data_IF_505655520672
#
_entry.id   IF_505655520672
#
_cell.length_a   1.000
_cell.length_b   1.000
_cell.length_c   1.000
_cell.angle_alpha   90.00
_cell.angle_beta   90.00
_cell.angle_gamma   90.00
#
_symmetry.space_group_name_H-M   'P 1'
#
loop_
_entity.id
_entity.type
_entity.pdbx_description
1 polymer ?
#
# COMPACT_ATOMS: atom_id res chain seq x y z
N UNK A 1 -12.28 -14.63 80.38
CA UNK A 1 -11.61 -14.71 80.02
C UNK A 1 -12.53 -13.53 78.48
N UNK A 2 -12.17 -12.40 78.19
CA UNK A 2 -13.00 -11.37 77.76
C UNK A 2 -13.12 -11.82 75.82
N UNK A 3 -14.07 -11.63 75.72
CA UNK A 3 -14.45 -12.03 74.30
C UNK A 3 -14.51 -11.15 73.28
N UNK A 4 -14.18 -10.07 73.63
CA UNK A 4 -13.86 -8.93 72.51
C UNK A 4 -12.64 -8.91 71.95
N UNK A 5 -11.21 -9.60 72.64
CA UNK A 5 -9.82 -10.10 72.03
C UNK A 5 -10.04 -10.99 71.06
N UNK A 6 -10.65 -11.38 71.40
CA UNK A 6 -11.12 -12.92 70.13
C UNK A 6 -11.53 -12.16 68.96
N UNK A 7 -12.42 -11.68 68.97
CA UNK A 7 -13.34 -10.77 68.07
C UNK A 7 -12.24 -9.94 67.01
N UNK A 8 -11.17 -9.29 67.86
CA UNK A 8 -10.06 -8.46 66.79
C UNK A 8 -9.14 -9.18 66.55
N UNK A 9 -8.56 -10.14 67.31
CA UNK A 9 -7.90 -11.12 66.53
C UNK A 9 -8.16 -12.08 65.02
N UNK A 10 -9.46 -12.22 64.96
CA UNK A 10 -10.09 -12.62 63.85
C UNK A 10 -10.44 -11.93 62.85
N UNK A 11 -10.98 -10.47 62.68
CA UNK A 11 -11.01 -9.20 62.67
C UNK A 11 -9.26 -8.65 61.63
N UNK A 12 -8.28 -9.17 62.65
CA UNK A 12 -6.84 -8.96 62.34
C UNK A 12 -6.29 -10.46 61.37
N UNK A 13 -6.72 -11.17 61.55
CA UNK A 13 -6.60 -12.64 61.19
C UNK A 13 -7.24 -12.92 59.06
N UNK A 14 -8.65 -12.34 59.83
CA UNK A 14 -8.75 -12.05 58.19
C UNK A 14 -8.34 -11.02 57.65
N UNK A 15 -7.00 -11.26 56.98
CA UNK A 15 -6.81 -10.33 56.21
C UNK A 15 -6.77 -10.12 55.07
N UNK A 16 -7.00 -8.79 54.05
CA UNK A 16 -7.38 -9.12 53.13
C UNK A 16 -7.07 -10.28 52.02
N UNK A 17 -8.16 -11.51 51.63
CA UNK A 17 -7.87 -12.05 50.73
C UNK A 17 -7.34 -11.52 49.76
N UNK A 18 -5.87 -11.84 49.28
CA UNK A 18 -5.32 -11.64 47.98
C UNK A 18 -5.87 -12.01 47.10
N UNK A 19 -6.90 -11.30 46.22
CA UNK A 19 -7.44 -11.64 45.12
C UNK A 19 -6.05 -12.01 44.18
N UNK A 20 -5.80 -13.49 44.47
CA UNK A 20 -4.73 -13.82 43.36
C UNK A 20 -4.93 -13.23 42.05
N UNK A 21 -4.37 -11.94 41.85
CA UNK A 21 -3.89 -11.66 40.67
C UNK A 21 -3.77 -12.90 39.52
N UNK A 22 -4.26 -12.69 39.09
CA UNK A 22 -4.27 -13.74 37.66
C UNK A 22 -3.38 -12.84 37.25
N UNK A 23 -2.29 -13.46 37.21
CA UNK A 23 -1.45 -12.27 36.38
C UNK A 23 -2.15 -12.94 34.88
N UNK A 24 -2.37 -11.83 34.30
CA UNK A 24 -2.10 -11.51 32.77
C UNK A 24 -1.35 -11.52 32.23
N UNK A 25 -1.19 -12.78 31.95
CA UNK A 25 -0.12 -12.95 30.72
C UNK A 25 -0.49 -12.23 29.57
N UNK A 26 -0.09 -10.79 29.44
CA UNK A 26 0.31 -10.43 28.14
C UNK A 26 1.28 -11.25 27.52
N UNK A 27 0.97 -12.06 26.60
CA UNK A 27 1.29 -12.58 25.75
C UNK A 27 2.25 -11.63 25.22
N UNK A 28 3.22 -11.15 25.62
CA UNK A 28 4.31 -10.66 25.00
C UNK A 28 4.40 -11.28 23.99
N UNK A 29 4.23 -11.32 22.59
CA UNK A 29 4.63 -11.68 21.41
C UNK A 29 6.08 -11.20 21.75
N UNK A 30 6.78 -12.18 21.18
CA UNK A 30 8.31 -11.92 22.05
C UNK A 30 8.72 -11.44 20.63
N UNK A 31 9.13 -9.70 20.75
CA UNK A 31 9.23 -8.56 19.67
C UNK A 31 10.17 -9.12 19.02
N UNK A 32 11.20 -10.18 18.85
CA UNK A 32 11.95 -11.18 17.80
C UNK A 32 11.25 -11.84 16.67
N UNK A 33 10.13 -12.40 16.87
CA UNK A 33 8.90 -12.28 16.29
C UNK A 33 8.40 -10.98 14.91
N UNK A 34 7.73 -10.33 15.71
CA UNK A 34 7.28 -9.11 15.54
C UNK A 34 8.41 -8.34 13.82
N UNK A 35 9.60 -8.18 14.55
CA UNK A 35 10.80 -7.79 13.69
C UNK A 35 11.31 -8.77 12.88
N UNK A 36 11.42 -10.16 12.69
CA UNK A 36 11.07 -10.92 11.74
C UNK A 36 10.24 -11.11 10.62
N UNK A 37 8.57 -10.89 11.15
CA UNK A 37 8.01 -10.88 10.39
C UNK A 37 7.89 -9.51 9.20
N UNK A 38 8.22 -7.95 10.08
CA UNK A 38 8.37 -7.10 9.62
C UNK A 38 8.96 -6.83 8.93
N UNK A 39 10.47 -7.88 8.92
CA UNK A 39 11.87 -7.94 7.80
C UNK A 39 11.68 -8.70 6.80
N UNK A 40 10.92 -9.56 7.22
CA UNK A 40 10.28 -10.64 5.70
C UNK A 40 9.26 -9.57 4.68
N UNK A 41 8.60 -9.43 6.05
CA UNK A 41 7.74 -8.02 4.64
C UNK A 41 8.07 -6.85 3.79
N UNK A 42 8.90 -6.23 4.78
CA UNK A 42 10.03 -5.84 4.06
C UNK A 42 10.52 -6.19 1.99
N UNK A 43 11.15 -7.06 2.80
CA UNK A 43 12.39 -7.93 1.94
C UNK A 43 10.87 -8.00 0.49
N UNK A 44 10.10 -8.71 1.17
CA UNK A 44 8.50 -9.22 0.10
C UNK A 44 8.12 -7.75 -0.79
N UNK A 45 8.08 -6.62 0.06
CA UNK A 45 7.42 -5.34 -0.77
C UNK A 45 8.82 -4.19 -1.34
N UNK A 46 10.01 -4.93 -0.97
CA UNK A 46 11.05 -4.12 -1.84
C UNK A 46 10.90 -3.69 -2.90
N UNK A 47 11.14 -4.79 -3.79
CA UNK A 47 11.10 -4.65 -5.30
C UNK A 47 9.91 -3.77 -6.05
N UNK A 48 8.70 -4.31 -5.62
CA UNK A 48 7.37 -2.95 -6.00
C UNK A 48 7.95 -1.56 -5.56
N UNK A 49 8.05 -0.87 -4.47
CA UNK A 49 8.53 0.19 -3.71
C UNK A 49 9.24 0.47 -4.72
N UNK A 50 10.44 0.00 -4.98
CA UNK A 50 11.56 0.55 -5.95
C UNK A 50 11.25 0.65 -7.23
N UNK A 51 10.27 -0.34 -7.47
CA UNK A 51 9.47 0.05 -9.05
C UNK A 51 8.59 1.52 -9.27
N UNK A 52 8.02 1.44 -7.78
CA UNK A 52 6.95 2.71 -8.08
C UNK A 52 7.97 3.51 -8.28
N UNK A 53 9.13 4.07 -7.15
CA UNK A 53 9.74 5.10 -6.64
C UNK A 53 10.99 5.55 -7.42
N UNK A 54 11.58 4.29 -8.41
CA UNK A 54 12.01 4.99 -9.89
C UNK A 54 11.58 6.00 -10.69
N UNK A 55 10.30 4.54 -10.85
CA UNK A 55 9.68 5.36 -12.53
C UNK A 55 8.92 6.80 -12.07
N UNK A 56 8.63 7.05 -10.62
CA UNK A 56 7.88 8.20 -10.65
C UNK A 56 8.76 9.06 -10.11
N UNK A 57 9.95 8.64 -9.75
CA UNK A 57 11.07 10.11 -10.26
C UNK A 57 12.00 10.56 -10.90
N UNK A 58 11.64 9.32 -12.25
CA UNK A 58 12.24 9.98 -13.39
C UNK A 58 11.19 10.67 -14.16
N UNK A 59 9.95 10.28 -13.64
CA UNK A 59 8.82 10.90 -14.22
C UNK A 59 8.19 11.65 -13.86
N UNK A 60 8.75 12.12 -12.42
CA UNK A 60 7.72 13.92 -11.92
C UNK A 60 9.62 14.73 -11.94
N UNK A 61 10.65 14.25 -11.46
CA UNK A 61 12.06 15.02 -11.71
C UNK A 61 12.52 15.56 -12.80
N UNK A 62 13.11 13.87 -13.61
CA UNK A 62 13.96 14.25 -14.60
C UNK A 62 13.44 14.17 -16.11
N UNK A 63 11.98 14.57 -15.88
CA UNK A 63 11.70 14.54 -17.37
C UNK A 63 11.88 13.85 -18.30
N UNK A 64 11.93 12.30 -17.81
CA UNK A 64 11.68 10.95 -18.54
C UNK A 64 10.61 10.77 -19.19
N UNK A 65 10.18 10.09 -20.67
CA UNK A 65 8.49 9.65 -20.43
C UNK A 65 7.84 8.42 -19.86
N UNK A 66 6.89 8.31 -19.98
CA UNK A 66 6.45 7.27 -19.05
C UNK A 66 6.95 5.91 -19.36
N UNK A 67 7.12 5.56 -20.77
CA UNK A 67 8.06 4.26 -21.21
C UNK A 67 9.01 4.38 -20.84
N UNK A 68 9.73 4.59 -20.85
CA UNK A 68 11.45 5.33 -20.37
C UNK A 68 11.42 4.81 -18.60
N UNK A 69 10.52 5.97 -18.23
CA UNK A 69 10.31 6.19 -16.84
C UNK A 69 9.94 4.72 -16.01
N UNK A 70 9.05 3.92 -16.80
CA UNK A 70 8.81 2.35 -16.14
C UNK A 70 9.99 1.39 -16.88
N UNK A 71 10.19 1.52 -17.68
CA UNK A 71 11.58 0.68 -18.38
C UNK A 71 12.88 0.89 -17.23
N UNK A 72 12.98 1.95 -16.75
CA UNK A 72 14.22 1.94 -15.44
C UNK A 72 13.55 1.38 -14.49
N UNK A 73 12.50 1.45 -14.15
CA UNK A 73 11.55 0.88 -12.76
C UNK A 73 11.73 -0.36 -12.72
N UNK A 74 11.46 -0.60 -13.94
CA UNK A 74 11.46 -1.98 -14.03
C UNK A 74 12.89 -3.08 -14.35
N UNK A 75 13.54 -2.33 -15.02
CA UNK A 75 15.06 -2.67 -14.78
C UNK A 75 15.94 -3.12 -13.51
N UNK A 76 15.43 -1.81 -12.66
CA UNK A 76 16.13 -1.53 -11.23
C UNK A 76 15.44 -3.03 -10.29
N UNK A 77 13.71 -2.79 -10.53
CA UNK A 77 13.20 -4.05 -9.64
C UNK A 77 13.84 -5.67 -9.97
N UNK A 78 13.92 -5.70 -11.53
CA UNK A 78 14.84 -7.18 -12.51
C UNK A 78 15.78 -7.41 -11.33
N UNK A 79 16.57 -6.46 -11.46
CA UNK A 79 17.96 -6.28 -10.72
C UNK A 79 18.11 -6.77 -9.32
N UNK A 80 16.87 -6.15 -8.17
CA UNK A 80 16.95 -6.86 -6.53
C UNK A 80 16.42 -8.03 -7.10
N UNK A 81 15.25 -8.05 -7.55
CA UNK A 81 14.73 -9.74 -7.65
C UNK A 81 15.54 -10.73 -8.34
N UNK A 82 16.80 -10.53 -9.20
CA UNK A 82 17.77 -11.21 -9.62
C UNK A 82 18.68 -11.92 -8.33
N UNK A 83 18.96 -10.33 -7.73
CA UNK A 83 19.91 -10.45 -6.53
C UNK A 83 19.31 -11.27 -4.71
N UNK A 84 17.88 -11.10 -5.03
CA UNK A 84 17.14 -12.11 -4.18
C UNK A 84 17.06 -13.75 -4.59
N UNK A 85 17.17 -13.96 -5.82
CA UNK A 85 16.72 -15.18 -6.23
C UNK A 85 18.45 -15.93 -6.42
N UNK A 86 19.74 -14.86 -6.61
CA UNK A 86 20.90 -15.34 -6.77
C UNK A 86 21.21 -15.82 -5.29
N UNK A 87 20.89 -15.06 -4.24
CA UNK A 87 21.40 -15.14 -2.92
C UNK A 87 20.73 -16.71 -1.97
N UNK A 88 18.82 -16.74 -2.69
CA UNK A 88 18.32 -17.74 -2.28
C UNK A 88 19.08 -19.01 -3.20
N UNK A 89 19.29 -19.20 -4.62
CA UNK A 89 19.96 -19.88 -4.81
C UNK A 89 21.49 -20.45 -4.45
N UNK A 90 22.20 -19.31 -4.45
CA UNK A 90 23.50 -20.16 -3.92
C UNK A 90 23.67 -20.44 -2.24
N UNK A 91 22.46 -20.23 -1.86
CA UNK A 91 22.09 -20.68 -0.36
C UNK A 91 21.79 -22.29 -0.56
N UNK A 92 21.25 -23.18 -1.46
CA UNK A 92 20.93 -24.20 -1.56
C UNK A 92 21.85 -24.78 -2.36
N UNK A 93 22.39 -24.02 -3.43
CA UNK A 93 23.50 -24.85 -4.69
C UNK A 93 25.12 -24.52 -4.56
N UNK A 94 25.43 -23.35 -3.45
CA UNK A 94 27.14 -23.48 -3.51
C UNK A 94 27.17 -22.41 -4.80
N UNK A 95 26.43 -22.17 -5.53
CA UNK A 95 26.95 -21.67 -7.16
C UNK A 95 26.00 -20.35 -7.28
N UNK A 96 26.37 -18.92 -8.02
CA UNK A 96 25.54 -17.99 -8.59
C UNK A 96 25.59 -18.50 -9.81
N UNK A 97 24.80 -18.05 -10.06
CA UNK A 97 24.41 -18.01 -12.25
C UNK A 97 23.16 -16.45 -12.29
N UNK A 98 24.00 -15.49 -12.10
CA UNK A 98 23.29 -13.91 -12.32
C UNK A 98 22.35 -14.24 -13.76
N UNK A 99 23.25 -14.33 -14.79
CA UNK A 99 22.62 -14.43 -15.97
C UNK A 99 21.40 -15.33 -15.92
N UNK A 100 22.01 -16.26 -15.52
CA UNK A 100 20.65 -17.42 -16.06
C UNK A 100 19.23 -17.38 -14.85
N UNK A 101 19.05 -16.26 -13.80
CA UNK A 101 18.41 -16.06 -12.85
C UNK A 101 17.64 -15.21 -13.36
N UNK A 102 18.50 -14.04 -13.60
CA UNK A 102 18.16 -12.64 -14.75
C UNK A 102 17.20 -13.24 -15.65
N UNK A 103 17.41 -13.68 -16.56
CA UNK A 103 16.43 -14.17 -17.86
C UNK A 103 15.95 -14.78 -17.85
N UNK A 104 15.53 -16.03 -16.89
CA UNK A 104 14.54 -16.81 -16.89
C UNK A 104 13.80 -16.89 -15.76
N UNK A 105 13.66 -16.44 -14.70
CA UNK A 105 13.15 -16.19 -13.62
C UNK A 105 12.76 -14.42 -13.19
N UNK A 106 13.85 -14.02 -13.21
CA UNK A 106 12.92 -12.37 -12.34
C UNK A 106 12.75 -11.41 -13.12
N UNK A 107 13.48 -11.34 -14.63
CA UNK A 107 12.98 -10.45 -15.69
C UNK A 107 11.13 -10.91 -15.95
N UNK A 108 11.58 -12.61 -16.51
CA UNK A 108 9.91 -12.34 -16.82
C UNK A 108 8.99 -12.26 -15.82
N UNK A 109 8.82 -12.50 -14.79
CA UNK A 109 7.77 -12.42 -13.35
C UNK A 109 7.94 -10.72 -13.09
N UNK A 110 8.65 -9.58 -13.26
CA UNK A 110 8.59 -8.38 -13.08
C UNK A 110 7.93 -8.06 -14.27
N UNK A 111 8.22 -8.28 -15.58
CA UNK A 111 7.64 -8.01 -16.78
C UNK A 111 5.83 -8.66 -16.80
N UNK A 112 5.68 -9.64 -16.22
CA UNK A 112 4.48 -10.09 -15.94
C UNK A 112 3.19 -9.45 -15.24
N UNK A 113 3.83 -8.90 -14.06
CA UNK A 113 3.85 -7.93 -12.56
C UNK A 113 3.51 -6.57 -13.59
N UNK A 114 4.36 -6.13 -14.24
CA UNK A 114 4.14 -4.89 -14.93
C UNK A 114 2.92 -5.05 -15.63
N UNK A 115 2.41 -5.45 -16.56
CA UNK A 115 1.53 -6.21 -17.26
C UNK A 115 0.37 -6.60 -17.08
N UNK A 116 0.08 -7.24 -16.07
CA UNK A 116 -0.68 -7.11 -14.63
C UNK A 116 -1.07 -6.12 -14.50
N UNK A 117 -0.32 -5.17 -13.35
CA UNK A 117 -0.61 -3.77 -12.75
C UNK A 117 -1.05 -2.70 -14.49
N UNK A 118 -0.58 -2.87 -15.06
CA UNK A 118 -0.76 -1.72 -16.28
C UNK A 118 -2.18 -1.98 -16.91
N UNK A 119 -2.75 -3.01 -16.77
CA UNK A 119 -3.99 -3.61 -17.60
C UNK A 119 -5.58 -4.19 -16.60
N UNK A 120 -5.05 -4.72 -15.42
CA UNK A 120 -6.32 -5.16 -14.34
C UNK A 120 -6.22 -4.72 -13.17
N UNK A 121 -7.57 -4.42 -12.86
CA UNK A 121 -8.23 -4.03 -11.73
C UNK A 121 -9.17 -4.90 -11.57
N UNK A 122 -9.09 -5.93 -9.80
CA UNK A 122 -9.92 -6.62 -9.62
C UNK A 122 -11.67 -6.17 -9.29
N UNK A 123 -12.46 -6.42 -9.55
CA UNK A 123 -14.16 -6.16 -9.40
C UNK A 123 -14.07 -5.89 -7.88
N UNK A 124 -13.26 -6.44 -7.23
CA UNK A 124 -13.46 -6.29 -5.19
C UNK A 124 -12.92 -5.02 -5.24
N UNK A 125 -11.65 -4.84 -5.75
CA UNK A 125 -10.93 -3.38 -5.35
C UNK A 125 -11.76 -1.75 -6.05
N UNK A 126 -13.14 -2.13 -6.80
CA UNK A 126 -13.11 -1.00 -7.65
C UNK A 126 -15.24 -0.83 -7.01
N UNK A 127 -15.14 0.23 -6.77
CA UNK A 127 -16.32 0.80 -5.99
C UNK A 127 -17.87 0.15 -7.46
N UNK A 128 -17.33 0.39 -8.95
CA UNK A 128 -18.61 -0.21 -9.28
C UNK A 128 -17.84 -0.15 -10.40
N UNK A 129 -18.85 -1.02 -11.61
CA UNK A 129 -17.87 -1.45 -12.90
C UNK A 129 -17.59 -0.17 -13.69
N UNK A 130 -18.25 0.62 -13.66
CA UNK A 130 -17.52 2.02 -14.27
C UNK A 130 -16.20 2.33 -13.72
N UNK A 131 -16.20 2.26 -12.71
CA UNK A 131 -14.55 3.00 -12.18
C UNK A 131 -13.73 1.87 -12.31
N UNK A 132 -13.94 0.38 -12.63
CA UNK A 132 -13.09 -0.47 -13.48
C UNK A 132 -12.92 -0.27 -14.53
N UNK A 133 -13.53 0.16 -15.27
CA UNK A 133 -13.68 0.02 -17.25
C UNK A 133 -13.04 1.45 -17.33
N UNK A 134 -12.95 2.36 -16.45
CA UNK A 134 -11.79 3.78 -16.59
C UNK A 134 -10.44 3.09 -16.28
N UNK A 135 -10.17 1.82 -15.54
CA UNK A 135 -9.05 1.46 -15.25
C UNK A 135 -7.70 2.01 -16.40
N UNK A 136 -8.38 1.71 -17.74
CA UNK A 136 -6.91 2.00 -18.61
C UNK A 136 -7.00 3.30 -18.77
N UNK A 137 -7.70 4.49 -18.69
CA UNK A 137 -7.58 5.44 -18.79
C UNK A 137 -6.48 6.65 -17.67
N UNK A 138 -6.45 5.86 -16.79
CA UNK A 138 -5.29 6.38 -15.59
C UNK A 138 -3.86 6.38 -16.06
N UNK A 139 -3.17 7.37 -15.65
CA UNK A 139 -1.57 7.31 -16.12
C UNK A 139 -1.13 5.90 -15.40
N UNK A 140 -0.26 5.32 -16.03
CA UNK A 140 0.34 4.04 -16.44
C UNK A 140 1.44 3.90 -14.80
N UNK A 141 1.82 4.70 -14.62
CA UNK A 141 2.36 5.27 -13.15
C UNK A 141 1.62 5.24 -11.82
N UNK A 142 0.14 5.36 -11.62
CA UNK A 142 -0.70 5.50 -10.79
C UNK A 142 -1.06 3.96 -10.97
N UNK A 143 -1.07 3.28 -12.13
CA UNK A 143 -1.52 2.01 -12.07
C UNK A 143 -0.61 0.70 -11.25
N UNK A 144 0.51 1.21 -11.32
CA UNK A 144 1.34 0.39 -11.34
C UNK A 144 1.05 0.69 -9.74
N UNK A 145 0.99 1.91 -9.18
CA UNK A 145 1.06 2.20 -7.37
C UNK A 145 -0.13 1.22 -7.07
N UNK A 146 -1.01 1.95 -7.73
CA UNK A 146 -2.52 1.15 -6.81
C UNK A 146 -2.52 -0.16 -6.78
N UNK A 147 -1.74 -1.28 -8.13
CA UNK A 147 -2.03 -2.35 -8.15
C UNK A 147 -1.01 -2.99 -6.79
N UNK A 148 0.26 -2.05 -6.51
CA UNK A 148 1.40 -2.41 -5.17
C UNK A 148 0.67 -2.29 -4.29
N UNK A 149 0.12 -1.54 -4.20
CA UNK A 149 -1.05 -0.93 -2.90
C UNK A 149 -2.09 -2.05 -2.45
N UNK A 150 -2.90 -2.80 -4.01
CA UNK A 150 -3.81 -3.69 -3.73
C UNK A 150 -2.80 -5.39 -3.61
N UNK A 151 -1.92 -5.22 -3.80
CA UNK A 151 -1.07 -6.35 -3.41
C UNK A 151 -0.56 -6.65 -1.91
N UNK A 152 -0.49 -5.61 -1.11
CA UNK A 152 0.00 -5.42 0.23
C UNK A 152 -1.50 -5.31 0.95
N UNK A 153 -2.54 -4.30 0.67
CA UNK A 153 -4.13 -4.00 1.35
C UNK A 153 -4.65 -4.81 0.03
N UNK A 154 -5.03 -5.60 0.41
CA UNK A 154 -6.41 -6.21 -0.21
C UNK A 154 -7.72 -5.64 -0.35
N UNK A 155 -8.11 -4.85 0.70
CA UNK A 155 -9.18 -4.73 0.90
C UNK A 155 -9.77 -2.94 0.56
N UNK A 156 -8.77 -2.55 -0.45
CA UNK A 156 -8.68 -1.26 -0.62
C UNK A 156 -9.59 -1.08 -1.54
N UNK A 157 -10.44 -0.28 -1.61
CA UNK A 157 -11.51 0.41 -2.81
C UNK A 157 -11.21 1.74 -3.65
N UNK A 158 -10.77 1.49 -4.95
CA UNK A 158 -10.88 2.79 -5.63
C UNK A 158 -12.19 3.33 -6.02
N UNK A 159 -12.39 4.10 -5.08
CA UNK A 159 -13.98 5.26 -5.53
C UNK A 159 -13.81 5.63 -6.93
N UNK A 160 -12.92 6.55 -7.23
CA UNK A 160 -12.93 7.26 -8.60
C UNK A 160 -11.40 7.44 -9.77
N UNK A 161 -11.45 7.24 -10.41
CA UNK A 161 -10.12 7.16 -11.53
C UNK A 161 -10.33 8.38 -12.53
N UNK A 162 -11.37 8.57 -13.37
CA UNK A 162 -11.41 9.18 -14.36
C UNK A 162 -12.70 9.86 -14.44
N UNK A 163 -13.02 10.94 -14.68
CA UNK A 163 -13.99 11.22 -14.93
C UNK A 163 -14.24 12.41 -16.20
N UNK A 164 -15.27 13.43 -16.95
CA UNK A 164 -15.90 14.11 -17.24
C UNK A 164 -16.66 15.35 -17.06
N UNK A 165 -16.55 16.21 -17.69
CA UNK A 165 -17.51 17.53 -17.22
C UNK A 165 -18.96 17.14 -16.86
N UNK A 166 -19.67 16.07 -17.70
CA UNK A 166 -20.73 15.33 -17.09
C UNK A 166 -21.10 14.68 -16.30
N UNK A 167 -19.98 13.88 -15.78
CA UNK A 167 -19.73 13.38 -14.22
C UNK A 167 -20.27 14.57 -13.47
N UNK A 168 -19.28 15.62 -13.18
CA UNK A 168 -19.55 16.58 -11.97
C UNK A 168 -20.86 16.97 -12.15
N UNK A 169 -21.36 17.30 -13.25
CA UNK A 169 -22.71 18.15 -13.54
C UNK A 169 -23.95 16.95 -12.86
N UNK A 170 -23.32 15.38 -13.00
CA UNK A 170 -24.28 14.45 -12.32
C UNK A 170 -24.42 14.45 -10.96
N UNK A 171 -23.24 14.82 -10.67
CA UNK A 171 -22.84 15.35 -8.83
C UNK A 171 -23.76 15.84 -8.04
N UNK A 172 -24.05 17.30 -9.06
CA UNK A 172 -24.64 18.54 -8.76
C UNK A 172 -23.36 19.78 -8.69
N UNK A 173 -22.09 19.27 -8.91
CA UNK A 173 -20.97 20.22 -8.67
C UNK A 173 -20.47 21.10 -9.71
N UNK A 174 -20.19 22.08 -9.51
CA UNK A 174 -19.68 22.69 -10.69
C UNK A 174 -18.72 22.24 -11.47
N UNK A 175 -18.44 22.11 -13.11
CA UNK A 175 -17.04 21.31 -13.72
C UNK A 175 -15.56 22.40 -12.73
N UNK A 176 -14.37 21.64 -12.56
CA UNK A 176 -13.62 22.10 -12.60
C UNK A 176 -12.62 21.43 -13.33
N UNK A 177 -12.04 22.65 -14.57
CA UNK A 177 -11.12 22.36 -15.61
C UNK A 177 -9.76 22.30 -15.24
N UNK A 178 -9.16 22.13 -14.34
CA UNK A 178 -8.26 21.66 -13.00
C UNK A 178 -8.03 20.67 -12.31
N UNK A 179 -9.22 19.81 -12.93
CA UNK A 179 -9.52 18.24 -11.99
C UNK A 179 -8.53 17.64 -13.17
N UNK A 180 -7.41 17.16 -12.29
CA UNK A 180 -6.79 15.78 -12.54
C UNK A 180 -7.52 14.71 -12.81
N UNK A 181 -8.67 14.15 -12.52
CA UNK A 181 -9.50 13.24 -12.89
C UNK A 181 -9.92 13.26 -14.60
N UNK A 182 -9.88 14.59 -15.07
CA UNK A 182 -9.44 14.76 -16.11
C UNK A 182 -8.61 13.77 -17.22
N UNK A 183 -9.04 13.04 -18.26
CA UNK A 183 -8.17 12.77 -19.43
C UNK A 183 -7.11 14.06 -19.47
N UNK A 184 -5.63 14.15 -19.30
CA UNK A 184 -4.80 15.24 -19.74
C UNK A 184 -4.30 15.27 -20.93
N UNK A 185 -3.17 15.88 -21.81
CA UNK A 185 -2.83 15.87 -22.68
C UNK A 185 -2.47 14.83 -23.07
N UNK A 186 -1.46 14.16 -22.35
CA UNK A 186 -0.88 12.62 -22.27
C UNK A 186 -1.95 12.04 -22.77
N UNK A 187 -3.21 12.09 -22.43
CA UNK A 187 -4.25 10.98 -22.53
C UNK A 187 -4.60 10.20 -21.46
N UNK A 188 -4.31 10.29 -20.63
CA UNK A 188 -4.59 10.19 -19.26
C UNK A 188 -4.63 10.78 -18.18
N UNK A 189 -5.81 10.38 -17.32
CA UNK A 189 -6.24 10.66 -16.01
C UNK A 189 -4.96 10.45 -14.92
N UNK A 190 -4.91 11.54 -13.95
CA UNK A 190 -4.02 11.78 -13.22
C UNK A 190 -4.03 11.55 -11.40
N UNK A 191 -5.68 11.68 -11.33
CA UNK A 191 -5.80 11.13 -10.15
C UNK A 191 -6.53 10.17 -10.23
N UNK A 192 -6.67 9.49 -8.65
CA UNK A 192 -7.49 8.76 -8.17
C UNK A 192 -7.92 8.43 -6.90
N UNK A 193 -9.00 8.18 -6.40
CA UNK A 193 -10.08 8.23 -5.31
C UNK A 193 -9.49 6.60 -4.50
N UNK A 194 -9.61 7.20 -3.39
CA UNK A 194 -9.84 6.06 -2.41
C UNK A 194 -10.36 5.87 -1.24
N UNK A 195 -11.70 4.58 -1.13
CA UNK A 195 -12.32 4.83 0.39
C UNK A 195 -11.54 4.93 1.79
N UNK A 196 -11.85 5.89 2.37
CA UNK A 196 -11.59 5.79 3.49
C UNK A 196 -12.41 5.59 4.75
N UNK A 197 -14.13 5.41 4.60
CA UNK A 197 -14.71 5.60 5.54
C UNK A 197 -15.08 4.31 6.50
N UNK A 198 -14.51 3.26 5.77
CA UNK A 198 -14.80 2.15 6.76
C UNK A 198 -13.47 1.46 6.90
N UNK A 199 -12.07 2.37 7.28
CA UNK A 199 -11.16 1.62 7.13
C UNK A 199 -10.43 2.42 8.48
N UNK A 200 -9.26 1.82 9.32
CA UNK A 200 -9.01 2.44 10.29
C UNK A 200 -8.14 2.98 9.96
N UNK A 201 -7.85 4.07 10.86
CA UNK A 201 -6.76 5.56 10.77
C UNK A 201 -5.61 5.40 10.76
N UNK A 202 -5.10 4.30 10.92
CA UNK A 202 -3.71 3.33 10.45
C UNK A 202 -3.65 3.00 9.24
N UNK A 203 -4.68 2.43 9.04
CA UNK A 203 -4.34 2.45 8.05
C UNK A 203 -4.70 3.33 6.34
N UNK A 204 -4.92 4.35 6.73
CA UNK A 204 -5.40 5.41 6.09
C UNK A 204 -4.11 6.43 6.05
N UNK A 205 -4.07 5.90 7.24
CA UNK A 205 -1.87 7.29 7.73
C UNK A 205 -1.27 6.06 6.50
N UNK A 206 -0.83 5.22 6.46
CA UNK A 206 0.37 4.02 5.91
C UNK A 206 -0.58 4.38 4.15
N UNK A 207 -1.43 4.20 4.21
CA UNK A 207 -1.89 4.26 2.67
C UNK A 207 -1.71 6.00 1.97
N UNK A 208 -1.76 6.65 2.55
CA UNK A 208 -1.24 8.10 2.59
C UNK A 208 0.70 8.46 2.32
N UNK A 209 0.92 7.80 3.60
CA UNK A 209 2.43 7.54 3.79
C UNK A 209 2.86 6.69 2.33
N UNK A 210 2.77 5.95 2.20
CA UNK A 210 3.16 4.96 0.78
C UNK A 210 3.26 5.84 -0.03
N UNK A 211 1.71 6.43 -0.92
CA UNK A 211 1.80 7.50 -2.12
C UNK A 211 2.48 8.54 -1.97
N UNK A 212 2.68 9.44 -0.69
CA UNK A 212 3.64 10.56 -0.75
C UNK A 212 4.80 10.25 -0.41
N UNK A 213 5.29 8.87 -0.10
CA UNK A 213 6.90 8.63 -0.51
C UNK A 213 7.44 8.00 -1.40
N UNK A 214 6.21 8.04 -2.29
CA UNK A 214 6.40 7.72 -3.88
C UNK A 214 6.66 8.48 -4.86
N UNK A 215 5.99 9.62 -4.44
CA UNK A 215 6.36 11.47 -5.01
C UNK A 215 5.05 11.64 -5.45
N UNK A 216 4.16 11.29 -5.20
CA UNK A 216 2.78 11.59 -5.24
C UNK A 216 1.92 12.57 -4.53
N UNK A 217 1.25 13.54 -5.06
CA UNK A 217 0.58 14.40 -4.31
C UNK A 217 -0.77 13.54 -3.60
N UNK A 218 -0.63 13.90 -2.33
CA UNK A 218 -2.48 13.27 -1.44
C UNK A 218 -3.28 14.34 -0.70
N UNK A 219 -4.54 14.26 -0.74
CA UNK A 219 -5.03 14.99 -0.14
C UNK A 219 -6.43 13.99 0.28
N UNK A 220 -6.35 14.01 1.69
CA UNK A 220 -8.00 13.10 2.56
C UNK A 220 -8.52 14.68 2.34
N UNK A 221 -9.89 14.39 1.80
CA UNK A 221 -11.12 15.38 2.32
C UNK A 221 -12.54 14.74 1.96
N UNK A 222 -13.38 15.51 2.49
CA UNK A 222 -14.90 15.00 2.59
C UNK A 222 -15.83 15.63 1.44
N UNK A 223 -15.73 15.76 0.55
CA UNK A 223 -16.55 15.67 -0.38
C UNK A 223 -17.57 15.55 -0.39
N UNK A 224 -17.65 14.26 -1.88
CA UNK A 224 -18.84 13.87 -2.26
C UNK A 224 -18.63 12.00 -1.29
N UNK A 225 -17.74 12.37 -0.23
CA UNK A 225 -17.93 11.38 0.66
C UNK A 225 -16.18 11.46 1.33
N UNK A 226 -15.96 10.53 2.38
CA UNK A 226 -14.32 10.67 2.89
C UNK A 226 -13.63 9.54 1.65
N UNK A 227 -12.53 10.44 1.30
CA UNK A 227 -11.72 9.63 0.83
C UNK A 227 -10.66 10.01 0.55
N UNK A 228 -9.56 9.46 0.36
CA UNK A 228 -8.02 9.89 -0.12
C UNK A 228 -7.85 10.12 -1.59
N UNK A 229 -7.82 11.63 -1.97
CA UNK A 229 -7.36 11.91 -3.22
C UNK A 229 -5.85 11.56 -3.51
N UNK A 230 -5.55 11.13 -4.46
CA UNK A 230 -4.37 10.87 -4.76
C UNK A 230 -3.92 11.38 -6.41
N UNK A 231 -2.63 12.08 -6.85
CA UNK A 231 -2.54 13.04 -7.83
C UNK A 231 -1.20 12.74 -7.86
N UNK A 232 -1.18 12.48 -9.63
CA UNK A 232 0.76 12.62 -10.39
C UNK A 232 0.28 13.71 -10.97
N UNK A 233 1.80 14.62 -10.48
CA UNK A 233 1.85 15.92 -10.91
C UNK A 233 1.78 15.70 -12.70
N UNK A 234 1.50 16.79 -13.46
CA UNK A 234 0.98 16.60 -14.74
C UNK A 234 2.29 17.77 -14.90
N UNK A 235 2.83 16.86 -16.04
CA UNK A 235 3.95 17.90 -16.87
C UNK A 235 3.56 18.55 -17.94
#
# INVERSE_FOLDING_TARGET
MDSSALREWERIAAGPVAVSAVARRRTAWPLPIARLAAQALLVAVLPFLVLVKVAVFLYTREGYSTVLALACGTACTAAIVTAYAALVWHHFTGRVRLALVARRFALPLVVAYCAYALIYLSTANAKSERVRAYYTSLHPLLRVALSTLIFVDRDVVVTDLARGPKDYAAMGLSPNDGSLHYVQHDGYAHAADLRTADRSEVKNVLVRAYFWSMGFTTLRHVGTGDHLHVELPVR
#
